data_IF_871302723989
#
_entry.id   IF_871302723989
#
_cell.length_a   1.000
_cell.length_b   1.000
_cell.length_c   1.000
_cell.angle_alpha   90.00
_cell.angle_beta   90.00
_cell.angle_gamma   90.00
#
_symmetry.space_group_name_H-M   'P 1'
#
loop_
_entity.id
_entity.type
_entity.pdbx_description
1 polymer ?
#
# COMPACT_ATOMS: atom_id res chain seq x y z
N UNK A 1 43.08 -29.06 -8.97
CA UNK A 1 41.67 -28.83 -9.92
C UNK A 1 40.71 -28.22 -9.07
N UNK A 2 40.39 -26.91 -9.80
CA UNK A 2 39.73 -25.90 -9.37
C UNK A 2 38.28 -26.34 -10.12
N UNK A 3 37.07 -26.04 -9.32
CA UNK A 3 36.09 -26.02 -10.27
C UNK A 3 35.39 -24.55 -9.44
N UNK A 4 34.33 -23.99 -10.37
CA UNK A 4 34.49 -22.72 -10.28
C UNK A 4 33.80 -21.88 -9.25
N UNK A 5 34.53 -20.92 -8.90
CA UNK A 5 33.53 -19.66 -8.47
C UNK A 5 32.98 -19.19 -9.33
N UNK A 6 31.42 -19.49 -10.11
CA UNK A 6 31.10 -18.50 -11.17
C UNK A 6 29.88 -18.42 -10.85
N UNK A 7 28.82 -18.92 -9.72
CA UNK A 7 27.23 -18.40 -9.57
C UNK A 7 27.09 -17.47 -8.23
N UNK A 8 28.38 -17.65 -7.43
CA UNK A 8 28.25 -16.91 -6.57
C UNK A 8 28.53 -14.88 -6.80
N UNK A 9 29.44 -14.86 -7.43
CA UNK A 9 29.75 -13.29 -7.99
C UNK A 9 28.70 -12.74 -8.27
N UNK A 10 27.70 -13.26 -8.81
CA UNK A 10 25.89 -11.77 -8.52
C UNK A 10 25.91 -11.38 -7.78
N UNK A 11 26.76 -11.47 -6.55
CA UNK A 11 26.00 -10.39 -4.99
C UNK A 11 27.58 -10.08 -4.98
N UNK A 12 28.06 -9.15 -5.58
CA UNK A 12 28.60 -7.39 -5.89
C UNK A 12 27.07 -6.70 -4.40
N UNK A 13 26.21 -7.10 -3.22
CA UNK A 13 25.22 -6.64 -3.17
C UNK A 13 25.92 -5.70 -1.79
N UNK A 14 26.80 -6.07 -1.65
CA UNK A 14 27.45 -4.92 -1.01
C UNK A 14 27.92 -3.94 -1.35
N UNK A 15 28.25 -3.42 -2.73
CA UNK A 15 28.54 -2.77 -3.45
C UNK A 15 27.24 -1.51 -3.84
N UNK A 16 25.72 -2.35 -3.48
CA UNK A 16 24.82 -1.86 -3.44
C UNK A 16 24.35 -0.87 -3.11
N UNK A 17 24.72 -1.50 -1.54
CA UNK A 17 24.47 -0.91 -0.31
C UNK A 17 25.64 -0.06 0.47
N UNK A 18 26.96 -0.55 0.11
CA UNK A 18 28.09 0.27 0.43
C UNK A 18 28.28 1.42 -0.48
N UNK A 19 27.77 2.05 -1.65
CA UNK A 19 27.98 3.26 -2.27
C UNK A 19 27.86 4.23 -1.32
N UNK A 20 29.26 5.05 -1.36
CA UNK A 20 29.24 5.97 -0.24
C UNK A 20 28.90 7.40 -0.94
N UNK A 21 27.82 6.99 -1.35
CA UNK A 21 26.96 8.36 -1.95
C UNK A 21 25.49 8.53 -1.03
N UNK A 22 25.89 9.54 -0.10
CA UNK A 22 25.09 10.07 1.14
C UNK A 22 23.92 10.88 -0.09
N UNK A 23 23.59 10.86 -1.10
CA UNK A 23 22.93 11.13 -1.97
C UNK A 23 21.14 10.41 -1.93
N UNK A 24 19.91 11.46 -1.92
CA UNK A 24 18.56 11.01 -1.45
C UNK A 24 18.68 10.33 -3.79
N UNK A 25 18.35 9.06 -3.86
CA UNK A 25 18.01 8.49 -4.90
C UNK A 25 16.60 9.02 -5.34
N UNK A 26 17.28 10.69 -6.12
CA UNK A 26 16.38 11.53 -6.57
C UNK A 26 15.27 10.57 -7.81
N UNK A 27 15.98 9.29 -8.69
CA UNK A 27 15.09 8.16 -9.22
C UNK A 27 14.21 7.51 -8.84
N UNK A 28 14.27 7.10 -7.18
CA UNK A 28 13.15 6.26 -6.62
C UNK A 28 11.87 7.29 -6.39
N UNK A 29 12.05 8.69 -6.35
CA UNK A 29 11.18 9.97 -5.76
C UNK A 29 10.32 9.62 -7.30
N UNK A 30 10.94 9.62 -8.20
CA UNK A 30 10.07 9.81 -10.37
C UNK A 30 9.31 8.06 -9.57
N UNK A 31 10.06 7.00 -9.20
CA UNK A 31 9.00 6.10 -9.83
C UNK A 31 7.96 6.30 -8.26
N UNK A 32 7.91 6.89 -7.25
CA UNK A 32 6.75 7.33 -6.11
C UNK A 32 5.84 8.23 -7.36
N UNK A 33 6.70 8.77 -7.64
CA UNK A 33 5.80 9.81 -8.41
C UNK A 33 4.27 8.97 -8.98
N UNK A 34 5.01 8.38 -9.92
CA UNK A 34 4.42 7.18 -10.76
C UNK A 34 3.26 6.53 -10.45
N UNK A 35 4.10 5.74 -9.16
CA UNK A 35 2.47 5.03 -8.40
C UNK A 35 1.98 6.17 -7.80
N UNK A 36 2.57 7.22 -7.49
CA UNK A 36 1.02 8.14 -6.75
C UNK A 36 -0.03 8.48 -7.98
N UNK A 37 0.17 9.00 -8.56
CA UNK A 37 -0.51 9.14 -10.24
C UNK A 37 -1.27 8.20 -10.70
N UNK A 38 -0.68 6.89 -10.57
CA UNK A 38 -1.25 5.62 -11.10
C UNK A 38 -2.34 5.23 -9.85
N UNK A 39 -2.24 5.33 -8.66
CA UNK A 39 -3.24 5.00 -7.70
C UNK A 39 -4.19 6.09 -7.49
N UNK A 40 -3.87 7.26 -7.71
CA UNK A 40 -4.75 8.26 -7.45
C UNK A 40 -5.76 8.42 -9.24
N UNK A 41 -5.28 8.23 -10.03
CA UNK A 41 -6.17 7.90 -11.19
C UNK A 41 -7.21 6.75 -10.86
N UNK A 42 -6.71 5.70 -10.75
CA UNK A 42 -7.21 4.24 -10.44
C UNK A 42 -8.66 4.74 -9.76
N UNK A 43 -8.31 5.00 -8.58
CA UNK A 43 -9.15 5.60 -7.13
C UNK A 43 -10.29 6.66 -7.84
N UNK A 44 -9.64 7.71 -8.69
CA UNK A 44 -10.66 8.42 -9.47
C UNK A 44 -11.83 8.36 -10.12
N UNK A 45 -11.37 6.94 -11.32
CA UNK A 45 -12.11 6.14 -12.07
C UNK A 45 -12.66 5.01 -11.34
N UNK A 46 -12.42 4.60 -10.07
CA UNK A 46 -13.42 3.63 -9.66
C UNK A 46 -14.44 3.95 -8.60
N UNK A 47 -13.56 4.34 -7.31
CA UNK A 47 -14.64 5.06 -6.54
C UNK A 47 -14.89 6.40 -6.50
N UNK A 48 -14.34 7.24 -7.23
CA UNK A 48 -14.41 8.51 -7.19
C UNK A 48 -14.85 8.79 -8.77
N UNK A 49 -16.11 7.50 -8.81
CA UNK A 49 -17.15 8.40 -10.33
C UNK A 49 -18.10 8.34 -10.30
N UNK A 50 -18.86 8.90 -10.31
CA UNK A 50 -20.43 10.09 -9.83
C UNK A 50 -21.70 8.66 -10.24
N UNK A 51 -21.46 8.26 -11.92
CA UNK A 51 -21.90 7.62 -12.25
C UNK A 51 -22.02 6.29 -12.49
N UNK A 52 -20.78 5.81 -12.08
CA UNK A 52 -20.36 4.24 -11.10
C UNK A 52 -21.38 4.42 -9.94
N UNK A 53 -21.23 5.01 -9.05
CA UNK A 53 -21.75 5.28 -7.79
C UNK A 53 -23.27 5.27 -8.11
N UNK A 54 -24.35 6.17 -8.56
CA UNK A 54 -25.60 6.19 -9.17
C UNK A 54 -26.23 5.14 -10.05
N UNK A 55 -25.26 3.80 -10.37
CA UNK A 55 -24.99 3.02 -11.31
C UNK A 55 -26.10 3.48 -12.79
N UNK A 56 -25.60 4.81 -13.06
CA UNK A 56 -25.85 5.29 -14.50
C UNK A 56 -25.42 3.94 -15.68
N UNK A 57 -25.82 3.88 -16.32
CA UNK A 57 -25.72 3.52 -18.00
C UNK A 57 -24.46 3.94 -18.38
N UNK A 58 -23.53 5.01 -18.23
CA UNK A 58 -22.53 5.42 -18.56
C UNK A 58 -21.32 4.92 -17.54
N UNK A 59 -21.37 4.62 -15.83
CA UNK A 59 -20.77 3.99 -15.20
C UNK A 59 -20.61 2.24 -15.59
N UNK A 60 -21.77 1.80 -15.95
CA UNK A 60 -21.10 0.42 -16.84
C UNK A 60 -21.02 0.18 -18.28
N UNK A 61 -20.88 1.03 -18.86
CA UNK A 61 -20.02 1.43 -20.17
C UNK A 61 -18.17 1.73 -20.09
N UNK A 62 -17.99 2.50 -18.94
CA UNK A 62 -17.16 2.60 -18.56
C UNK A 62 -16.38 1.21 -18.27
N UNK A 63 -17.00 0.15 -17.36
CA UNK A 63 -16.65 -0.44 -16.86
C UNK A 63 -16.19 -2.16 -18.09
N UNK A 64 -17.42 -1.64 -18.61
CA UNK A 64 -16.96 -2.66 -20.40
C UNK A 64 -15.74 -2.19 -20.63
N UNK A 65 -15.67 -1.00 -20.81
CA UNK A 65 -14.49 -1.11 -21.63
C UNK A 65 -12.97 -0.66 -20.74
N UNK A 66 -12.72 -0.36 -19.46
CA UNK A 66 -12.05 -0.99 -19.04
C UNK A 66 -11.78 -2.73 -18.86
N UNK A 67 -12.49 -3.79 -18.95
CA UNK A 67 -12.60 -5.22 -18.89
C UNK A 67 -11.94 -5.49 -20.24
N UNK A 68 -12.83 -4.53 -21.72
CA UNK A 68 -12.47 -5.32 -22.85
C UNK A 68 -11.20 -4.46 -23.40
N UNK A 69 -10.69 -3.10 -22.78
CA UNK A 69 -9.42 -2.75 -23.63
C UNK A 69 -8.22 -3.77 -22.85
N UNK A 70 -7.33 -4.31 -24.02
CA UNK A 70 -6.13 -4.89 -23.75
C UNK A 70 -5.09 -4.52 -23.10
N UNK A 71 -4.97 -2.93 -23.20
CA UNK A 71 -3.91 -2.36 -22.88
C UNK A 71 -3.96 -1.90 -21.46
N UNK A 72 -5.36 -0.72 -21.52
CA UNK A 72 -6.01 0.32 -20.20
C UNK A 72 -7.15 -0.76 -19.46
N UNK A 73 -7.07 -1.79 -19.46
CA UNK A 73 -7.58 -2.55 -18.76
C UNK A 73 -6.95 -2.82 -17.39
N UNK A 74 -5.60 -3.71 -17.96
CA UNK A 74 -4.69 -4.28 -16.56
C UNK A 74 -4.17 -2.60 -16.25
N UNK A 75 -3.88 -1.90 -16.52
CA UNK A 75 -3.35 -0.32 -16.22
C UNK A 75 -3.83 0.28 -15.26
N UNK A 76 -5.11 1.04 -16.45
CA UNK A 76 -5.98 1.72 -15.41
C UNK A 76 -7.30 1.15 -14.93
N UNK A 77 -7.45 -0.07 -14.40
CA UNK A 77 -7.99 -1.34 -13.64
C UNK A 77 -7.64 -1.83 -12.70
N UNK A 78 -6.17 -1.56 -12.25
CA UNK A 78 -5.84 -2.44 -10.73
C UNK A 78 -4.34 -1.58 -10.72
N UNK A 79 -5.17 -0.75 -9.56
CA UNK A 79 -4.67 -0.01 -8.11
C UNK A 79 -2.85 -0.77 -7.44
N UNK A 80 -3.56 -2.06 -7.40
CA UNK A 80 -2.57 -3.10 -6.79
C UNK A 80 -1.58 -2.94 -7.40
N UNK A 81 -0.95 -2.75 -8.50
CA UNK A 81 0.25 -2.69 -9.54
C UNK A 81 0.78 -1.13 -8.79
N UNK A 82 0.15 -0.03 -8.38
CA UNK A 82 0.85 1.04 -8.01
C UNK A 82 1.15 1.12 -6.58
N UNK A 83 0.27 -0.07 -5.67
CA UNK A 83 0.62 -0.05 -4.05
C UNK A 83 2.05 -0.73 -4.57
N UNK A 84 2.04 -2.06 -5.32
CA UNK A 84 3.59 -2.91 -5.28
C UNK A 84 4.60 -2.44 -5.16
N UNK A 85 4.65 -1.04 -6.15
CA UNK A 85 5.80 -0.26 -6.49
C UNK A 85 6.10 0.53 -4.83
N UNK A 86 5.22 0.70 -4.22
CA UNK A 86 5.32 1.48 -2.89
C UNK A 86 5.63 0.45 -1.82
N UNK A 87 5.05 -1.16 -1.94
CA UNK A 87 5.79 -1.74 -0.85
C UNK A 87 7.60 -2.10 -1.05
N UNK A 88 7.67 -2.40 -2.61
CA UNK A 88 9.19 -2.59 -2.51
C UNK A 88 9.79 -1.62 -2.34
N UNK A 89 9.70 -0.38 -3.02
CA UNK A 89 10.51 0.43 -2.91
C UNK A 89 10.64 1.04 -1.31
N UNK A 90 9.67 1.20 -0.20
CA UNK A 90 9.32 0.68 1.33
C UNK A 90 10.59 -0.20 1.71
N UNK A 91 9.96 -1.66 1.21
CA UNK A 91 11.39 -2.64 1.57
C UNK A 91 12.79 -2.48 1.28
N UNK A 92 13.12 -1.71 0.12
CA UNK A 92 14.12 -1.85 -0.67
C UNK A 92 15.15 -0.65 0.42
N UNK A 93 13.96 0.15 0.83
CA UNK A 93 14.67 1.46 1.59
C UNK A 93 14.37 1.27 3.44
N UNK A 94 13.95 -0.09 3.60
CA UNK A 94 13.63 -0.44 5.15
C UNK A 94 15.01 -0.89 5.23
N UNK A 95 16.04 -2.22 4.64
CA UNK A 95 16.63 -2.88 4.28
C UNK A 95 18.19 -1.48 4.40
N UNK A 96 17.91 -0.68 3.95
CA UNK A 96 19.18 0.05 3.52
C UNK A 96 18.88 1.14 4.91
N UNK A 97 17.96 1.78 5.73
CA UNK A 97 17.81 2.49 6.84
C UNK A 97 18.69 0.87 7.78
N UNK A 98 17.84 0.12 7.94
CA UNK A 98 18.66 -0.74 8.91
C UNK A 98 19.94 -0.74 8.74
N UNK A 99 20.98 -1.23 7.69
CA UNK A 99 21.93 -0.92 7.83
C UNK A 99 22.95 0.27 8.19
N UNK A 100 22.24 1.25 7.55
CA UNK A 100 22.74 2.65 8.27
C UNK A 100 22.50 2.65 9.55
N UNK A 101 21.82 2.63 10.33
CA UNK A 101 21.37 3.11 11.43
C UNK A 101 21.38 2.03 12.79
N UNK A 102 21.90 0.66 12.32
CA UNK A 102 22.00 -0.14 13.38
C UNK A 102 23.39 -0.23 13.58
N UNK A 103 23.65 -0.13 14.95
CA UNK A 103 24.82 -0.12 15.66
C UNK A 103 24.99 -1.82 16.05
N UNK A 104 26.52 -2.29 15.54
CA UNK A 104 26.70 -3.50 16.11
C UNK A 104 26.52 -3.86 17.46
N UNK A 105 27.61 -2.76 18.50
CA UNK A 105 27.27 -2.73 20.05
C UNK A 105 25.98 -2.60 20.59
N UNK A 106 24.98 -2.38 20.00
CA UNK A 106 23.73 -2.18 20.89
C UNK A 106 22.87 -4.16 20.49
N UNK A 107 22.54 -4.06 22.03
CA UNK A 107 21.21 -5.53 21.50
C UNK A 107 20.58 -5.25 20.50
N UNK A 108 19.83 -6.49 20.00
CA UNK A 108 18.96 -6.79 18.65
C UNK A 108 17.91 -5.58 18.89
N UNK A 109 17.24 -5.62 19.96
CA UNK A 109 15.97 -5.26 20.49
C UNK A 109 16.18 -3.74 20.76
N UNK A 110 17.28 -3.33 20.87
CA UNK A 110 17.21 -1.44 21.11
C UNK A 110 17.73 -0.70 19.38
N UNK A 111 18.49 -1.83 18.67
CA UNK A 111 18.12 -1.45 17.20
C UNK A 111 16.84 -1.32 16.64
N UNK A 112 16.27 -2.41 17.25
CA UNK A 112 14.82 -2.77 16.26
C UNK A 112 13.58 -2.01 16.54
N UNK A 113 13.68 -1.50 17.80
CA UNK A 113 12.81 -0.64 18.51
C UNK A 113 13.08 0.98 18.00
N UNK A 114 14.52 1.14 17.85
CA UNK A 114 14.53 2.56 17.32
C UNK A 114 14.30 2.58 16.16
N UNK A 115 14.69 1.65 15.46
CA UNK A 115 14.41 1.79 13.73
C UNK A 115 12.97 1.65 13.39
N UNK A 116 11.82 1.14 14.04
CA UNK A 116 10.44 0.88 14.14
C UNK A 116 10.29 2.81 14.52
N UNK A 117 10.42 2.78 15.99
CA UNK A 117 10.05 4.15 16.23
C UNK A 117 10.27 5.38 15.10
N UNK A 118 11.81 5.38 14.65
CA UNK A 118 11.71 6.30 14.17
C UNK A 118 10.88 6.75 12.63
N UNK A 119 10.56 5.40 12.31
CA UNK A 119 9.37 5.10 10.89
C UNK A 119 8.05 5.75 11.08
N UNK A 120 7.77 5.54 12.74
CA UNK A 120 6.50 5.41 13.13
C UNK A 120 5.88 6.82 13.15
N UNK A 121 7.18 7.66 13.81
CA UNK A 121 7.40 9.22 13.71
C UNK A 121 6.76 9.98 12.44
N UNK A 122 7.67 9.26 11.45
CA UNK A 122 7.73 9.59 10.30
C UNK A 122 6.28 9.40 9.03
N UNK A 123 5.29 8.27 10.04
CA UNK A 123 4.24 8.05 9.05
C UNK A 123 2.94 8.75 9.67
N UNK A 124 3.25 8.11 11.52
CA UNK A 124 1.56 8.85 12.04
C UNK A 124 1.16 10.07 11.71
N UNK A 125 2.22 11.31 12.00
CA UNK A 125 1.88 12.49 11.89
C UNK A 125 1.50 12.99 10.50
N UNK A 126 2.00 12.68 9.66
CA UNK A 126 1.45 12.98 7.79
C UNK A 126 0.25 12.20 7.96
N UNK A 127 0.00 10.61 8.34
CA UNK A 127 -1.35 10.43 7.84
C UNK A 127 -2.56 10.95 8.40
N UNK A 128 -2.20 11.41 10.01
CA UNK A 128 -3.44 12.14 10.94
C UNK A 128 -3.62 13.57 10.08
N UNK A 129 -2.54 14.29 9.78
CA UNK A 129 -2.96 15.68 9.16
C UNK A 129 -4.09 15.23 8.13
N UNK A 130 -3.08 14.45 7.40
CA UNK A 130 -4.08 14.41 5.73
C UNK A 130 -5.56 13.51 6.27
N UNK A 131 -5.91 12.51 7.12
CA UNK A 131 -7.04 12.39 7.43
C UNK A 131 -7.83 13.55 8.20
N UNK A 132 -7.37 14.34 9.25
CA UNK A 132 -7.80 15.34 9.16
C UNK A 132 -8.16 16.78 8.15
N UNK A 133 -7.41 16.74 7.39
CA UNK A 133 -7.64 17.84 6.31
C UNK A 133 -8.79 17.10 5.08
N UNK A 134 -8.50 15.64 4.80
CA UNK A 134 -9.38 15.54 4.16
C UNK A 134 -10.62 14.79 4.56
N UNK A 135 -11.17 14.90 5.54
CA UNK A 135 -12.18 14.29 6.28
C UNK A 135 -13.10 15.26 7.27
N UNK A 136 -12.27 16.53 7.15
CA UNK A 136 -12.92 17.67 7.97
C UNK A 136 -13.66 18.92 6.62
N UNK A 137 -13.79 19.83 7.19
CA UNK A 137 -14.04 20.98 6.71
C UNK A 137 -14.01 21.37 5.45
N UNK A 138 -12.34 21.17 5.12
CA UNK A 138 -11.96 21.92 3.44
C UNK A 138 -12.41 21.07 2.86
N UNK A 139 -12.06 19.36 3.28
CA UNK A 139 -12.12 18.37 2.29
C UNK A 139 -13.68 18.44 1.73
N UNK A 140 -15.04 18.60 2.26
CA UNK A 140 -16.26 18.27 2.55
C UNK A 140 -16.37 19.76 1.68
N UNK A 141 -16.05 20.73 1.59
CA UNK A 141 -15.64 21.84 0.92
C UNK A 141 -15.10 21.71 -0.72
N UNK A 142 -14.25 21.38 -0.83
CA UNK A 142 -13.29 21.15 -1.69
C UNK A 142 -13.61 20.25 -2.72
N UNK A 143 -14.71 18.80 -2.23
CA UNK A 143 -15.24 17.75 -3.11
C UNK A 143 -15.87 17.69 -2.73
N UNK A 144 -17.39 18.46 -2.58
CA UNK A 144 -18.93 18.22 -1.65
C UNK A 144 -19.68 16.77 -2.39
N UNK A 145 -19.87 17.28 -3.69
CA UNK A 145 -19.82 15.09 -4.38
C UNK A 145 -19.39 14.30 -4.35
N UNK A 146 -18.16 14.01 -3.56
CA UNK A 146 -17.46 13.01 -3.67
C UNK A 146 -17.05 12.72 -2.37
N UNK A 147 -17.48 13.70 -1.36
CA UNK A 147 -17.03 13.55 -0.25
C UNK A 147 -18.12 12.06 0.77
N UNK A 148 -19.15 11.95 0.49
CA UNK A 148 -19.69 11.01 1.17
C UNK A 148 -19.13 9.69 0.54
N UNK A 149 -18.77 9.68 -0.65
CA UNK A 149 -18.10 8.38 -1.18
C UNK A 149 -17.08 8.15 -0.94
N UNK A 150 -15.93 8.54 -0.66
CA UNK A 150 -14.67 8.58 -0.73
C UNK A 150 -14.08 9.01 1.11
N UNK A 151 -15.04 9.54 1.78
CA UNK A 151 -14.29 10.10 3.04
C UNK A 151 -15.50 8.98 4.05
N UNK A 152 -15.18 7.71 4.81
CA UNK A 152 -16.15 6.84 5.34
C UNK A 152 -15.81 6.81 6.76
N UNK A 153 -16.88 7.14 7.76
CA UNK A 153 -16.71 6.26 8.88
C UNK A 153 -15.33 6.72 9.85
N UNK A 154 -14.59 7.68 9.91
CA UNK A 154 -13.42 8.34 10.61
C UNK A 154 -13.88 8.74 12.24
N UNK A 155 -14.76 7.98 12.86
CA UNK A 155 -14.91 7.61 14.47
C UNK A 155 -13.40 7.56 14.36
N UNK A 156 -13.11 8.06 16.03
CA UNK A 156 -11.88 8.10 16.91
C UNK A 156 -11.18 6.46 17.20
N UNK A 157 -12.17 5.37 16.85
CA UNK A 157 -11.67 4.18 16.58
C UNK A 157 -11.15 3.50 15.67
N UNK A 158 -11.21 4.10 14.21
CA UNK A 158 -10.93 4.46 12.92
C UNK A 158 -9.65 5.01 12.99
N UNK A 159 -9.53 6.35 13.65
CA UNK A 159 -8.02 6.69 13.81
C UNK A 159 -7.33 6.33 14.60
N UNK A 160 -7.75 5.64 15.55
CA UNK A 160 -6.65 4.94 16.55
C UNK A 160 -6.28 3.53 15.91
N UNK A 161 -6.98 2.89 15.05
CA UNK A 161 -6.38 1.98 14.12
C UNK A 161 -5.59 2.53 13.21
N UNK A 162 -5.60 3.67 12.42
CA UNK A 162 -4.78 4.19 11.72
C UNK A 162 -3.53 4.94 12.30
N UNK A 163 -3.39 5.65 13.80
CA UNK A 163 -2.23 5.44 14.31
C UNK A 163 -1.62 4.33 14.53
N UNK A 164 -2.16 3.20 14.81
CA UNK A 164 -1.51 1.97 15.26
C UNK A 164 -0.80 0.90 14.27
N UNK A 165 -1.86 1.72 12.90
CA UNK A 165 -1.69 0.85 11.72
C UNK A 165 -2.17 -0.64 11.74
N UNK A 166 -2.66 -0.93 12.12
CA UNK A 166 -3.88 -2.19 12.75
C UNK A 166 -4.90 -2.31 12.19
N UNK A 167 -4.62 -1.10 11.15
CA UNK A 167 -6.77 -1.00 10.75
C UNK A 167 -6.85 -2.31 9.32
N UNK A 168 -5.77 -2.67 8.87
CA UNK A 168 -6.10 -4.22 8.12
C UNK A 168 -6.48 -5.70 8.88
N UNK A 169 -6.14 -5.49 10.60
CA UNK A 169 -6.77 -6.58 11.15
C UNK A 169 -7.90 -6.16 12.17
N UNK A 170 -8.56 -5.01 11.50
CA UNK A 170 -9.87 -4.84 12.34
C UNK A 170 -10.91 -5.08 11.97
N UNK A 171 -12.24 -5.61 12.38
CA UNK A 171 -13.36 -6.15 11.82
C UNK A 171 -14.05 -5.08 11.53
N UNK A 172 -13.70 -3.59 12.08
CA UNK A 172 -14.20 -2.50 11.55
C UNK A 172 -14.24 -1.65 10.35
N UNK A 173 -14.58 -1.24 9.86
CA UNK A 173 -14.17 -0.11 8.32
C UNK A 173 -12.80 0.35 8.02
N UNK A 174 -12.18 0.83 7.19
CA UNK A 174 -11.01 1.74 7.76
C UNK A 174 -11.64 2.68 6.96
N UNK A 175 -11.37 3.74 7.72
CA UNK A 175 -11.65 5.07 7.35
C UNK A 175 -10.77 5.59 6.22
N UNK A 176 -11.31 5.77 5.36
CA UNK A 176 -10.64 5.77 4.07
C UNK A 176 -10.03 4.57 3.38
N UNK A 177 -10.67 4.14 2.74
CA UNK A 177 -10.74 2.21 2.25
C UNK A 177 -9.19 2.56 1.74
N UNK A 178 -9.04 3.00 0.92
CA UNK A 178 -7.55 3.09 -0.04
C UNK A 178 -5.93 3.42 1.10
N UNK A 179 -6.32 3.82 2.61
CA UNK A 179 -5.38 4.03 3.60
C UNK A 179 -5.04 2.82 4.02
N UNK A 180 -5.90 1.55 3.46
CA UNK A 180 -5.37 0.07 3.76
C UNK A 180 -3.93 -0.02 3.97
N UNK A 181 -3.00 0.52 2.77
CA UNK A 181 -1.71 0.10 1.93
C UNK A 181 -1.01 0.52 3.10
N UNK A 182 -0.86 1.56 3.67
CA UNK A 182 -0.14 2.14 4.94
C UNK A 182 -0.11 1.38 5.86
N UNK A 183 -1.09 0.37 6.71
CA UNK A 183 -1.18 -0.54 7.18
C UNK A 183 -0.51 -1.24 6.87
N UNK A 184 -0.58 -2.10 5.47
CA UNK A 184 0.15 -3.18 4.74
C UNK A 184 1.50 -2.69 5.12
N UNK A 185 2.09 -1.81 4.54
CA UNK A 185 3.88 -1.03 4.40
C UNK A 185 4.27 -1.21 6.27
N UNK A 186 3.25 -0.63 7.02
CA UNK A 186 4.06 -0.24 8.64
C UNK A 186 3.89 -2.11 8.82
N UNK A 187 2.72 -2.80 8.56
CA UNK A 187 2.80 -4.37 9.17
C UNK A 187 4.15 -5.03 8.37
N UNK A 188 4.48 -4.88 7.19
CA UNK A 188 5.31 -5.66 6.74
C UNK A 188 7.07 -4.95 7.23
N UNK A 189 6.96 -3.32 7.57
CA UNK A 189 8.31 -2.71 8.16
C UNK A 189 8.35 -3.66 9.66
N UNK A 190 7.65 -3.92 10.54
CA UNK A 190 7.40 -5.09 11.35
C UNK A 190 8.61 -5.94 11.49
N UNK A 191 8.28 -6.46 10.39
CA UNK A 191 9.00 -8.15 9.87
C UNK A 191 10.47 -8.01 9.32
N UNK A 192 10.68 -6.51 8.86
CA UNK A 192 12.14 -6.61 8.48
C UNK A 192 12.92 -6.41 9.56
N UNK A 193 13.22 -6.01 10.68
CA UNK A 193 14.44 -6.09 11.44
C UNK A 193 14.83 -7.72 11.67
N UNK A 194 13.58 -8.16 11.48
CA UNK A 194 13.78 -9.99 11.80
C UNK A 194 14.48 -10.84 10.98
N UNK A 195 13.90 -10.13 9.56
CA UNK A 195 14.44 -10.96 8.25
C UNK A 195 15.63 -10.60 7.99
N UNK A 196 16.40 -9.27 8.20
CA UNK A 196 17.65 -8.63 8.26
C UNK A 196 18.75 -9.27 8.96
N UNK A 197 18.36 -9.13 10.71
CA UNK A 197 18.94 -10.05 10.99
C UNK A 197 19.34 -11.59 10.98
N UNK A 198 17.88 -11.75 10.63
CA UNK A 198 18.11 -13.65 10.14
C UNK A 198 18.89 -13.62 9.02
N UNK A 199 19.18 -12.92 7.85
CA UNK A 199 20.07 -12.51 6.85
C UNK A 199 21.44 -12.18 7.51
N UNK A 200 21.69 -11.73 8.51
CA UNK A 200 22.99 -11.42 8.26
C UNK A 200 23.63 -12.66 9.26
N UNK A 201 23.08 -13.18 10.46
CA UNK A 201 23.36 -14.50 11.11
C UNK A 201 23.37 -15.55 10.34
N UNK A 202 22.22 -15.87 9.74
CA UNK A 202 22.27 -17.85 8.99
C UNK A 202 21.56 -17.08 7.32
N UNK A 203 22.62 -16.38 6.74
CA UNK A 203 22.03 -16.31 5.07
C UNK A 203 21.80 -17.23 4.20
N UNK A 204 22.12 -18.62 4.67
CA UNK A 204 21.53 -19.65 3.83
C UNK A 204 19.76 -19.94 3.86
N UNK A 205 19.53 -19.56 5.53
CA UNK A 205 18.61 -19.99 6.14
C UNK A 205 17.30 -18.40 5.87
N UNK A 206 17.96 -17.19 5.88
CA UNK A 206 17.05 -15.87 5.62
C UNK A 206 16.81 -16.13 4.15
N UNK A 207 17.82 -16.37 3.41
CA UNK A 207 17.41 -16.60 1.83
C UNK A 207 16.35 -17.35 1.82
N UNK A 208 16.11 -19.09 2.20
CA UNK A 208 15.49 -19.90 2.42
C UNK A 208 13.74 -19.42 2.48
N UNK A 209 13.98 -18.63 3.84
CA UNK A 209 12.96 -17.97 5.08
C UNK A 209 11.95 -16.81 3.17
N UNK A 210 12.86 -16.23 2.96
CA UNK A 210 12.42 -15.05 1.82
C UNK A 210 11.73 -15.74 0.76
N UNK A 211 12.65 -16.95 -0.06
CA UNK A 211 11.91 -17.40 -1.16
C UNK A 211 10.47 -18.40 -0.49
N UNK A 212 10.50 -18.70 0.41
CA UNK A 212 9.30 -19.37 0.79
C UNK A 212 7.97 -18.23 1.28
N UNK A 213 7.87 -16.81 2.05
CA UNK A 213 7.33 -16.23 2.08
C UNK A 213 6.88 -15.55 0.47
N UNK A 214 7.83 -15.46 -0.25
CA UNK A 214 7.15 -14.94 -1.82
C UNK A 214 6.64 -15.93 -2.16
N UNK A 215 7.38 -16.93 -2.76
CA UNK A 215 6.54 -18.01 -3.02
C UNK A 215 4.89 -18.65 -2.41
N UNK A 216 4.79 -18.09 -1.31
CA UNK A 216 3.66 -18.76 -0.31
C UNK A 216 2.72 -17.43 -0.68
N UNK A 217 3.47 -15.95 -0.90
CA UNK A 217 2.08 -14.74 -1.28
C UNK A 217 1.14 -15.15 -2.23
N UNK A 218 2.26 -15.63 -3.67
CA UNK A 218 1.96 -16.09 -5.31
C UNK A 218 1.19 -16.38 -5.05
N UNK A 219 1.35 -17.80 -4.58
CA UNK A 219 0.70 -19.10 -4.27
C UNK A 219 -0.93 -18.61 -3.46
N UNK A 220 -1.25 -18.18 -2.25
CA UNK A 220 -2.13 -17.91 -1.78
C UNK A 220 -2.96 -16.90 -2.36
N UNK A 221 -2.68 -15.77 -3.70
CA UNK A 221 -2.58 -14.78 -4.15
C UNK A 221 -3.65 -15.70 -5.46
N UNK A 222 -3.32 -16.63 -6.26
CA UNK A 222 -3.33 -17.69 -7.41
C UNK A 222 -4.29 -18.59 -6.94
N UNK A 223 -4.12 -18.87 -5.10
CA UNK A 223 -5.58 -20.23 -4.55
C UNK A 223 -6.82 -19.11 -4.60
N UNK A 224 -6.60 -17.98 -4.21
CA UNK A 224 -7.60 -17.34 -3.63
C UNK A 224 -8.45 -16.52 -5.02
N UNK A 225 -7.84 -16.01 -5.97
CA UNK A 225 -8.20 -15.90 -7.01
C UNK A 225 -8.94 -16.94 -8.00
N UNK A 226 -8.71 -18.23 -7.67
CA UNK A 226 -8.83 -19.49 -8.00
C UNK A 226 -10.26 -19.84 -7.67
N UNK A 227 -10.28 -19.85 -6.43
CA UNK A 227 -11.80 -20.08 -5.47
C UNK A 227 -12.86 -19.26 -5.41
N UNK A 228 -12.71 -18.19 -5.59
CA UNK A 228 -13.62 -17.06 -5.34
C UNK A 228 -13.88 -16.82 -6.96
N UNK A 229 -13.13 -17.32 -8.14
CA UNK A 229 -13.43 -16.85 -9.58
C UNK A 229 -13.06 -15.18 -9.24
N UNK A 230 -12.54 -14.46 -8.69
CA UNK A 230 -12.20 -13.19 -8.84
C UNK A 230 -11.07 -12.81 -9.72
N UNK A 231 -10.28 -13.81 -10.54
CA UNK A 231 -9.25 -13.27 -11.26
C UNK A 231 -8.97 -12.25 -12.26
N UNK A 232 -10.07 -12.40 -13.04
CA UNK A 232 -10.37 -10.39 -14.03
C UNK A 232 -11.33 -9.81 -13.33
N UNK A 233 -11.22 -10.13 -11.52
CA UNK A 233 -12.04 -8.40 -11.16
C UNK A 233 -10.66 -6.97 -11.26
N UNK A 234 -11.53 -6.66 -11.51
CA UNK A 234 -10.51 -4.95 -11.47
C UNK A 234 -11.61 -4.22 -10.81
N UNK A 235 -10.57 -3.14 -10.13
CA UNK A 235 -10.77 -1.86 -9.43
C UNK A 235 -12.47 -1.00 -9.39
N UNK A 236 -12.81 -0.82 -10.75
CA UNK A 236 -13.98 -0.64 -11.30
C UNK A 236 -15.14 -1.34 -10.57
N UNK A 237 -15.06 -2.77 -10.55
CA UNK A 237 -15.86 -4.11 -9.49
C UNK A 237 -15.71 -3.87 -7.99
N UNK A 238 -15.32 -3.08 -7.45
CA UNK A 238 -15.30 -2.79 -6.00
C UNK A 238 -16.41 -2.50 -5.70
N UNK A 239 -17.06 -3.01 -4.77
CA UNK A 239 -18.88 -2.92 -4.22
C UNK A 239 -18.93 -1.49 -3.14
N UNK A 240 -19.50 -0.69 -4.16
CA UNK A 240 -19.52 0.69 -3.46
C UNK A 240 -20.51 0.22 -2.33
N UNK A 241 -20.13 0.31 -0.53
CA UNK A 241 -21.19 -0.29 -0.03
C UNK A 241 -22.55 0.81 -0.02
N UNK A 242 -23.76 0.06 -0.08
CA UNK A 242 -24.82 0.15 -0.02
C UNK A 242 -25.47 1.75 0.95
N UNK A 243 -24.76 1.28 1.94
CA UNK A 243 -24.62 2.26 3.18
C UNK A 243 -24.64 3.53 2.88
N UNK A 244 -23.91 4.00 1.89
CA UNK A 244 -23.39 5.24 1.24
C UNK A 244 -24.63 6.08 0.57
N UNK A 245 -25.30 5.10 -0.20
CA UNK A 245 -26.24 6.09 -1.25
C UNK A 245 -27.71 6.12 -0.28
N UNK A 246 -27.95 5.67 1.03
CA UNK A 246 -29.54 5.66 1.27
C UNK A 246 -28.81 7.36 2.23
N UNK A 247 -27.67 8.10 2.89
CA UNK A 247 -27.25 9.01 3.81
C UNK A 247 -27.16 9.93 2.16
N UNK A 248 -27.33 9.94 0.76
CA UNK A 248 -26.87 10.76 0.25
C UNK A 248 -28.37 11.43 -0.57
N UNK A 249 -29.32 10.32 -0.12
CA UNK A 249 -30.75 10.49 -0.69
C UNK A 249 -31.75 11.21 0.67
N UNK A 250 -30.89 11.21 1.67
CA UNK A 250 -31.84 11.60 2.77
C UNK A 250 -31.04 12.70 2.76
N UNK A 251 -30.08 13.15 1.96
CA UNK A 251 -29.61 14.58 2.32
C UNK A 251 -29.81 15.24 1.25
N UNK A 252 -30.53 15.50 0.17
CA UNK A 252 -30.82 16.05 -0.89
C UNK A 252 -32.24 16.24 -0.89
N UNK A 253 -33.06 15.83 -0.20
CA UNK A 253 -33.94 15.64 0.44
C UNK A 253 -34.62 16.42 2.02
N UNK A 254 -33.32 16.92 2.31
CA UNK A 254 -33.27 17.90 3.21
C UNK A 254 -33.03 19.55 2.98
N UNK A 255 -32.57 19.82 1.54
CA UNK A 255 -32.05 20.80 1.09
C UNK A 255 -32.80 21.49 -0.32
N UNK A 256 -34.04 20.82 -0.57
CA UNK A 256 -35.31 21.60 -1.44
C UNK A 256 -36.33 21.60 -0.87
#
# INVERSE_FOLDING_TARGET
>A
MSLPYSIISLFKFNNLFTSKYNGRFAFLDIFRFIALCWVVINHLGSEGRLDILRREKSGDLFKQNIHEHPIFGPILGNSALGVEIFLFLSGFLAARSWQRHRSVDRPFWLNASGFLFRRWLRLAPPTLAFIYIAAGPLGKWALPQFFHSMVSNCSSKQLFSHVLFINNFSKIPTCMGWLWYLGLDWQCYLLTPFLLYLLEKRPRFGISVLIIMIGGSVFIRGWHCQVNGICNNSDVDIPVSEEYFNIGEELTDRWW
#
